data_IF_564898359567
#
_entry.id   IF_564898359567
#
_cell.length_a   1.000
_cell.length_b   1.000
_cell.length_c   1.000
_cell.angle_alpha   90.00
_cell.angle_beta   90.00
_cell.angle_gamma   90.00
#
_symmetry.space_group_name_H-M   'P 1'
#
loop_
_entity.id
_entity.type
_entity.pdbx_description
1 polymer ?
#
# COMPACT_ATOMS: atom_id res chain seq x y z
N UNK A 1 -17.70 -15.59 0.44
CA UNK A 1 -17.65 -14.21 -0.50
C UNK A 1 -16.26 -13.85 -1.10
N UNK A 2 -16.15 -13.77 -2.74
CA UNK A 2 -15.23 -13.29 -3.04
C UNK A 2 -14.91 -12.02 -2.63
N UNK A 3 -13.53 -12.09 -2.34
CA UNK A 3 -13.23 -10.40 -1.50
C UNK A 3 -12.77 -9.38 -2.71
N UNK A 4 -13.35 -8.55 -3.40
CA UNK A 4 -12.97 -7.27 -4.33
C UNK A 4 -11.53 -7.02 -4.52
N UNK A 5 -10.78 -7.02 -3.32
CA UNK A 5 -9.93 -6.63 -3.17
C UNK A 5 -8.50 -7.88 -3.53
N UNK A 6 -8.55 -9.16 -3.41
CA UNK A 6 -7.45 -9.77 -4.29
C UNK A 6 -7.68 -10.13 -5.72
N UNK A 7 -8.13 -9.32 -6.71
CA UNK A 7 -7.83 -9.50 -7.54
C UNK A 7 -6.60 -7.77 -8.24
N UNK A 8 -6.55 -7.12 -7.12
CA UNK A 8 -5.55 -6.14 -7.26
C UNK A 8 -4.15 -6.69 -6.85
N UNK A 9 -3.08 -6.20 -8.04
CA UNK A 9 -1.83 -6.44 -8.18
C UNK A 9 -0.69 -5.30 -7.48
N UNK A 10 -1.49 -4.76 -7.05
CA UNK A 10 -0.03 -3.27 -6.93
C UNK A 10 -1.07 -2.30 -5.90
N UNK A 11 -0.67 -1.53 -5.05
CA UNK A 11 -0.45 0.09 -4.49
C UNK A 11 0.58 1.09 -4.85
N UNK A 12 -0.22 1.82 -4.67
CA UNK A 12 0.94 3.41 -4.49
C UNK A 12 -0.16 4.32 -3.98
N UNK A 13 0.73 4.72 -3.29
CA UNK A 13 0.48 5.78 -2.22
C UNK A 13 0.88 7.13 -2.36
N UNK A 14 0.25 8.08 -2.47
CA UNK A 14 0.30 9.85 -2.47
C UNK A 14 0.23 10.32 -1.64
N UNK A 15 0.53 11.43 -0.84
CA UNK A 15 0.57 12.56 0.50
C UNK A 15 0.82 13.75 -0.07
N UNK A 16 -0.19 14.62 -0.54
CA UNK A 16 -0.30 16.23 -0.58
C UNK A 16 -1.23 16.79 0.52
N UNK A 17 -0.81 18.37 0.38
CA UNK A 17 -1.44 19.14 0.70
C UNK A 17 -1.36 19.33 2.58
N UNK A 18 -0.69 18.58 3.08
CA UNK A 18 -0.11 18.55 4.52
C UNK A 18 -0.45 20.08 5.18
N UNK A 19 -0.93 20.22 6.02
CA UNK A 19 -0.84 21.91 7.09
C UNK A 19 0.66 21.41 7.48
N UNK A 20 1.25 23.26 6.79
CA UNK A 20 2.67 23.26 7.27
C UNK A 20 3.50 23.59 8.61
N UNK A 21 2.49 23.06 9.37
CA UNK A 21 2.72 23.12 10.79
C UNK A 21 2.68 21.51 11.59
N UNK A 22 2.17 20.39 10.53
CA UNK A 22 1.97 19.37 10.78
C UNK A 22 3.12 18.40 10.04
N UNK A 23 3.34 19.41 8.97
CA UNK A 23 4.56 18.66 7.93
C UNK A 23 6.15 18.34 8.78
N UNK A 24 6.28 19.22 10.19
CA UNK A 24 7.23 19.12 10.98
C UNK A 24 7.43 17.63 12.41
N UNK A 25 6.25 16.94 11.90
CA UNK A 25 6.49 15.70 12.41
C UNK A 25 7.80 14.92 11.55
N UNK A 26 8.57 14.08 12.62
CA UNK A 26 10.26 13.74 12.11
C UNK A 26 9.86 13.34 10.43
N UNK A 27 10.47 13.69 9.81
CA UNK A 27 10.44 12.86 8.17
C UNK A 27 8.97 13.54 7.45
N UNK A 28 9.49 14.69 6.51
CA UNK A 28 8.50 14.77 5.98
C UNK A 28 7.22 14.17 5.47
N UNK A 29 6.14 14.51 5.31
CA UNK A 29 4.91 13.37 4.96
C UNK A 29 5.22 13.00 3.29
N UNK A 30 5.88 13.94 2.89
CA UNK A 30 5.94 13.18 0.95
C UNK A 30 6.76 12.26 1.26
N UNK A 31 7.79 11.58 2.24
CA UNK A 31 8.41 10.29 2.81
C UNK A 31 7.82 8.83 2.63
N UNK A 32 6.41 9.58 2.59
CA UNK A 32 5.17 8.51 2.64
C UNK A 32 4.73 7.66 1.34
N UNK A 33 4.96 8.46 0.87
CA UNK A 33 4.79 8.32 -1.18
C UNK A 33 5.55 7.07 -1.56
N UNK A 34 4.38 6.28 -2.11
CA UNK A 34 5.24 4.63 -2.55
C UNK A 34 4.07 4.39 -4.04
N UNK A 35 5.25 3.86 -4.62
CA UNK A 35 4.43 3.40 -5.65
C UNK A 35 5.36 2.28 -6.32
N UNK A 36 3.46 1.73 -6.44
CA UNK A 36 3.86 0.05 -7.26
C UNK A 36 4.56 -1.05 -6.13
N UNK A 37 4.09 -0.85 -5.21
CA UNK A 37 3.73 -1.92 -3.88
C UNK A 37 3.18 -3.64 -4.29
N UNK A 38 3.89 -4.58 -4.17
CA UNK A 38 3.07 -5.66 -4.65
C UNK A 38 2.19 -5.95 -3.70
N UNK A 39 0.97 -6.65 -4.17
CA UNK A 39 0.06 -7.08 -2.97
C UNK A 39 0.40 -8.38 -2.85
N UNK A 40 0.35 -8.69 -1.17
CA UNK A 40 0.43 -9.73 -0.81
C UNK A 40 -1.08 -10.39 0.23
N UNK A 41 -1.67 -9.31 0.84
CA UNK A 41 -2.74 -10.26 1.53
C UNK A 41 -4.06 -9.17 1.39
N UNK A 42 -5.44 -9.69 1.22
CA UNK A 42 -6.46 -9.11 2.13
C UNK A 42 -7.13 -9.92 2.72
N UNK A 43 -7.67 -9.42 3.96
CA UNK A 43 -8.22 -9.63 5.80
C UNK A 43 -9.51 -8.84 5.92
N UNK A 44 -10.46 -9.66 6.36
CA UNK A 44 -11.30 -8.95 6.30
C UNK A 44 -11.56 -9.34 7.95
N UNK A 45 -11.28 -7.92 8.56
CA UNK A 45 -10.73 -7.72 10.06
C UNK A 45 -11.96 -7.62 11.30
N UNK A 46 -13.55 -6.68 10.18
CA UNK A 46 -14.66 -6.64 11.40
C UNK A 46 -15.35 -6.03 10.79
N UNK A 47 -16.91 -6.65 10.83
CA UNK A 47 -18.06 -6.14 10.46
C UNK A 47 -18.50 -5.51 11.04
N UNK A 48 -19.38 -4.61 10.61
CA UNK A 48 -20.67 -3.89 11.47
C UNK A 48 -21.78 -4.30 11.28
N UNK A 49 -22.79 -4.77 11.89
CA UNK A 49 -24.10 -5.50 11.65
C UNK A 49 -24.63 -4.88 11.53
N UNK A 50 -24.89 -3.36 11.89
CA UNK A 50 -25.58 -2.36 11.98
C UNK A 50 -26.28 -1.91 10.00
N UNK A 51 -24.71 -1.52 9.84
CA UNK A 51 -24.53 -1.22 8.16
C UNK A 51 -24.34 -2.23 7.81
N UNK A 52 -23.68 -3.27 7.65
CA UNK A 52 -23.48 -4.64 6.93
C UNK A 52 -22.06 -4.11 6.06
N UNK A 53 -21.22 -2.98 6.71
CA UNK A 53 -19.63 -2.54 6.00
C UNK A 53 -19.09 -3.57 6.88
N UNK A 54 -17.72 -4.23 5.81
CA UNK A 54 -16.91 -4.53 6.45
C UNK A 54 -15.63 -4.02 6.34
N UNK A 55 -14.56 -3.69 7.02
CA UNK A 55 -13.37 -3.47 7.31
C UNK A 55 -12.21 -4.26 7.02
N UNK A 56 -11.44 -4.01 5.73
CA UNK A 56 -10.71 -5.06 4.89
C UNK A 56 -9.21 -4.74 5.18
N UNK A 57 -8.53 -5.00 5.67
CA UNK A 57 -6.60 -5.06 6.11
C UNK A 57 -6.26 -5.47 4.72
N UNK A 58 -5.21 -4.33 3.39
CA UNK A 58 -4.90 -4.71 2.79
C UNK A 58 -3.48 -4.79 2.88
N UNK A 59 -2.29 -5.41 3.12
CA UNK A 59 -0.76 -5.30 2.85
C UNK A 59 -0.58 -5.59 1.98
N UNK A 60 0.47 -5.14 1.64
CA UNK A 60 1.59 -4.91 0.46
C UNK A 60 2.78 -5.04 0.66
N UNK A 61 3.94 -5.73 0.13
CA UNK A 61 5.03 -5.86 0.52
C UNK A 61 5.91 -5.68 -0.58
N UNK A 62 7.09 -4.82 -0.40
CA UNK A 62 8.08 -4.81 -1.84
C UNK A 62 9.20 -6.17 -1.41
N UNK A 63 9.19 -6.87 -2.59
CA UNK A 63 10.37 -7.96 -2.08
C UNK A 63 11.77 -7.50 -2.48
N UNK A 64 11.76 -6.58 -3.24
CA UNK A 64 12.85 -5.60 -3.63
C UNK A 64 13.71 -4.64 -2.48
N UNK A 65 14.94 -5.14 -1.88
CA UNK A 65 15.97 -4.39 -1.53
C UNK A 65 16.37 -3.33 -2.55
N UNK A 66 15.85 -2.05 -2.41
CA UNK A 66 16.31 -1.48 -3.72
C UNK A 66 17.55 -0.78 -2.83
N UNK A 67 18.63 -1.06 -3.83
CA UNK A 67 19.96 -0.60 -3.61
C UNK A 67 20.12 0.84 -3.06
N UNK A 68 19.44 1.81 -3.55
CA UNK A 68 19.03 3.34 -3.41
C UNK A 68 18.56 3.62 -2.40
N UNK A 69 18.33 3.15 -1.38
CA UNK A 69 17.35 3.22 0.02
C UNK A 69 18.14 2.76 1.18
N UNK A 70 18.93 1.76 0.60
CA UNK A 70 19.61 0.67 2.06
C UNK A 70 18.09 0.30 3.18
N UNK A 71 17.56 -0.05 1.83
CA UNK A 71 15.83 -0.62 2.57
C UNK A 71 16.07 -2.54 2.34
N UNK A 72 16.18 -2.95 4.00
CA UNK A 72 16.31 -4.04 3.95
C UNK A 72 14.56 -4.94 3.46
N UNK A 73 13.48 -4.41 3.94
CA UNK A 73 12.17 -4.93 3.87
C UNK A 73 11.32 -3.76 4.29
N UNK A 74 10.15 -3.65 3.58
CA UNK A 74 9.01 -2.69 3.51
C UNK A 74 7.84 -3.18 3.14
N UNK A 75 6.74 -3.10 4.15
CA UNK A 75 5.69 -3.31 4.39
C UNK A 75 4.69 -2.14 4.13
N UNK A 76 3.86 -2.16 3.31
CA UNK A 76 2.51 -1.18 3.27
C UNK A 76 1.54 -1.93 3.30
N UNK A 77 0.55 -0.94 4.73
CA UNK A 77 -0.67 -1.57 4.61
C UNK A 77 -1.93 -0.49 4.62
N UNK A 78 -2.75 -0.80 4.35
CA UNK A 78 -4.34 -0.04 3.83
C UNK A 78 -5.55 -0.46 4.62
N UNK A 79 -6.17 0.02 5.22
CA UNK A 79 -7.31 -0.26 6.27
C UNK A 79 -8.59 0.61 5.46
N UNK A 80 -9.28 -0.16 4.60
CA UNK A 80 -10.69 0.25 4.35
C UNK A 80 -12.34 -0.54 4.39
N UNK A 81 -12.34 0.31 4.42
CA UNK A 81 -14.47 0.01 4.71
C UNK A 81 -15.03 0.29 3.51
N UNK A 82 -15.93 -1.02 3.27
CA UNK A 82 -16.39 -1.22 2.07
C UNK A 82 -17.78 -1.56 2.65
N UNK A 83 -18.68 -0.58 2.28
CA UNK A 83 -20.19 -0.90 2.62
C UNK A 83 -20.96 -2.19 2.36
N UNK A 84 -22.15 -2.87 2.20
CA UNK A 84 -22.31 -3.97 2.33
C UNK A 84 -23.29 -3.53 0.77
N UNK A 85 -23.76 -3.20 0.33
CA UNK A 85 -24.50 -2.56 -0.63
C UNK A 85 -23.94 -2.19 -2.12
N UNK A 86 -22.77 -1.16 -1.66
CA UNK A 86 -22.09 -0.50 -2.87
C UNK A 86 -20.49 -1.23 -3.00
N UNK A 87 -20.39 -1.14 -3.76
CA UNK A 87 -19.02 -1.32 -4.17
C UNK A 87 -18.05 0.07 -4.80
N UNK A 88 -18.93 1.13 -4.77
CA UNK A 88 -18.28 2.45 -5.32
C UNK A 88 -18.19 3.21 -3.70
N UNK A 89 -18.24 2.96 -3.16
CA UNK A 89 -18.09 3.98 -1.66
C UNK A 89 -17.20 3.59 -0.53
N UNK A 90 -16.09 2.87 -1.45
CA UNK A 90 -15.22 2.45 -0.66
C UNK A 90 -14.48 3.46 0.17
N UNK A 91 -14.22 3.13 1.92
CA UNK A 91 -13.73 4.13 2.41
C UNK A 91 -12.16 4.15 2.72
N UNK A 92 -11.18 4.87 3.07
CA UNK A 92 -9.89 5.13 3.95
C UNK A 92 -10.43 5.26 5.36
N UNK A 93 -9.88 4.16 5.82
CA UNK A 93 -9.58 4.25 7.57
C UNK A 93 -8.10 4.75 8.00
N UNK A 94 -7.48 4.23 7.68
CA UNK A 94 -6.12 4.67 7.57
C UNK A 94 -4.71 3.71 6.86
N UNK A 95 -3.85 3.96 6.85
CA UNK A 95 -2.54 3.77 6.10
C UNK A 95 -1.31 3.26 7.06
N UNK A 96 -0.04 2.51 7.00
CA UNK A 96 0.64 2.54 7.44
C UNK A 96 1.85 1.98 7.00
N UNK A 97 3.02 2.61 7.14
CA UNK A 97 4.00 1.88 5.95
C UNK A 97 5.25 1.77 7.11
N UNK A 98 5.85 0.69 7.22
CA UNK A 98 7.08 -0.44 7.94
C UNK A 98 7.83 -0.07 7.13
N UNK A 99 8.97 0.14 7.46
CA UNK A 99 10.54 -0.26 6.43
C UNK A 99 11.51 -0.53 7.49
N UNK A 100 12.67 -1.54 7.15
CA UNK A 100 13.87 -1.68 7.67
C UNK A 100 14.72 -1.04 7.27
N UNK A 101 15.47 0.06 7.86
CA UNK A 101 16.95 1.10 7.04
C UNK A 101 17.64 0.52 7.50
N UNK A 102 18.56 0.12 6.97
CA UNK A 102 20.11 -0.22 7.06
C UNK A 102 20.90 0.94 6.78
N UNK A 103 22.00 0.87 7.07
CA UNK A 103 23.36 1.64 6.51
C UNK A 103 24.18 1.26 5.74
N UNK A 104 23.78 -0.26 5.32
CA UNK A 104 24.71 -0.77 4.08
C UNK A 104 23.44 -1.20 2.64
N UNK A 105 23.70 -1.53 1.64
CA UNK A 105 22.58 -2.31 1.01
C UNK A 105 23.22 -4.10 1.75
N UNK A 106 21.70 -4.62 1.69
CA UNK A 106 22.00 -6.03 2.25
C UNK A 106 22.43 -6.83 1.11
N UNK A 107 22.88 -6.35 -0.32
CA UNK A 107 23.55 -7.47 -0.35
C UNK A 107 25.24 -7.42 -0.11
N UNK A 108 25.42 -6.75 0.39
CA UNK A 108 27.15 -6.37 0.89
C UNK A 108 26.68 -6.79 1.91
N UNK A 109 25.82 -7.77 2.99
CA UNK A 109 26.00 -8.16 4.44
C UNK A 109 26.03 -9.72 3.82
N UNK A 110 25.92 -9.96 2.88
CA UNK A 110 26.20 -11.81 3.11
C UNK A 110 27.41 -12.13 2.18
N UNK A 111 28.16 -11.28 1.91
CA UNK A 111 29.11 -11.62 0.44
C UNK A 111 30.34 -11.15 0.89
N UNK A 112 30.65 -10.40 2.14
CA UNK A 112 31.77 -9.91 3.03
C UNK A 112 32.38 -11.53 4.09
N UNK A 113 33.62 -10.92 3.86
CA UNK A 113 34.32 -12.16 4.63
C UNK A 113 34.15 -11.89 6.22
N UNK A 114 34.04 -12.97 7.15
CA UNK A 114 33.26 -12.81 8.61
C UNK A 114 33.87 -12.17 9.22
N UNK A 115 34.53 -10.71 9.28
CA UNK A 115 34.42 -9.84 10.26
C UNK A 115 33.88 -8.32 9.57
N UNK A 116 33.89 -8.06 8.37
CA UNK A 116 33.44 -7.00 7.92
C UNK A 116 31.85 -6.48 8.65
N UNK A 117 31.15 -7.45 9.24
CA UNK A 117 29.22 -6.92 9.73
C UNK A 117 29.35 -6.00 10.61
N UNK A 118 30.82 -5.31 11.16
CA UNK A 118 30.83 -4.58 12.44
C UNK A 118 30.31 -3.53 12.51
N UNK A 119 29.94 -3.31 11.38
CA UNK A 119 29.49 -1.85 10.87
C UNK A 119 28.40 -1.90 10.45
N UNK A 120 26.92 -2.91 10.12
CA UNK A 120 25.80 -3.07 9.89
C UNK A 120 25.32 -2.72 10.78
N UNK A 121 24.14 -1.47 10.77
CA UNK A 121 23.09 -0.52 11.48
C UNK A 121 21.60 -0.71 10.70
N UNK A 122 20.79 -1.26 11.73
CA UNK A 122 19.49 -1.44 11.09
C UNK A 122 18.38 -1.04 11.59
N UNK A 123 17.43 -0.13 11.60
CA UNK A 123 16.98 0.91 12.20
C UNK A 123 15.35 0.49 11.34
N UNK A 124 14.59 0.47 12.57
CA UNK A 124 12.87 0.06 11.88
C UNK A 124 12.32 1.82 12.15
N UNK A 125 11.82 2.18 11.12
CA UNK A 125 10.92 3.76 11.14
C UNK A 125 9.68 2.61 10.79
N UNK A 126 8.28 3.25 11.72
CA UNK A 126 6.66 3.10 11.54
C UNK A 126 6.09 4.44 11.30
N UNK A 127 5.44 4.34 9.94
CA UNK A 127 4.81 5.81 9.93
C UNK A 127 3.12 4.71 9.65
N UNK A 128 2.52 6.55 10.56
CA UNK A 128 0.84 5.63 10.34
C UNK A 128 0.03 6.91 10.21
N UNK A 129 -1.18 6.91 9.08
CA UNK A 129 -1.94 8.37 9.12
C UNK A 129 -3.14 7.42 9.12
N UNK A 130 -4.02 8.09 10.34
CA UNK A 130 -5.22 8.11 10.24
C UNK A 130 -6.14 8.92 10.43
N UNK A 131 -7.71 9.20 10.85
CA UNK A 131 -8.83 9.88 10.41
C UNK A 131 -9.12 9.96 9.00
N UNK A 132 -9.05 9.04 7.81
CA UNK A 132 -9.25 9.32 6.74
C UNK A 132 -10.54 9.00 5.99
N UNK A 133 -11.73 8.72 7.06
CA UNK A 133 -12.19 8.10 6.93
C UNK A 133 -14.26 9.08 6.46
N UNK A 134 -13.93 10.55 7.30
CA UNK A 134 -14.69 11.52 6.99
C UNK A 134 -14.91 11.95 5.66
N UNK A 135 -13.47 12.51 5.08
CA UNK A 135 -13.83 12.78 3.61
C UNK A 135 -12.93 11.93 2.62
N UNK A 136 -13.58 10.76 2.73
CA UNK A 136 -13.06 9.71 1.89
C UNK A 136 -14.25 9.64 0.39
N UNK A 137 -13.52 9.68 -0.71
CA UNK A 137 -14.61 9.02 -1.94
C UNK A 137 -13.43 8.22 -2.44
N UNK A 138 -14.29 7.09 -3.52
CA UNK A 138 -13.48 6.18 -3.95
C UNK A 138 -13.79 6.03 -5.55
N UNK A 139 -13.26 5.66 -6.90
CA UNK A 139 -13.72 5.44 -7.97
C UNK A 139 -13.14 4.55 -8.58
N UNK A 140 -13.68 3.85 -8.97
CA UNK A 140 -13.06 2.70 -10.16
C UNK A 140 -13.49 2.90 -11.43
N UNK A 141 -12.38 2.46 -12.12
CA UNK A 141 -11.89 2.56 -13.69
C UNK A 141 -11.86 1.45 -13.98
N UNK A 142 -13.24 0.88 -14.70
CA UNK A 142 -13.27 -0.50 -15.96
C UNK A 142 -12.55 -0.84 -16.62
N UNK A 143 -11.60 0.27 -17.45
CA UNK A 143 -10.97 0.15 -18.59
C UNK A 143 -9.81 0.33 -18.37
N UNK A 144 -9.17 0.77 -17.14
CA UNK A 144 -7.47 0.18 -16.79
C UNK A 144 -7.50 -0.72 -15.57
N UNK A 145 -8.78 -0.96 -14.68
CA UNK A 145 -8.61 -1.96 -13.61
C UNK A 145 -8.27 -1.26 -12.39
N UNK A 146 -8.34 0.23 -12.47
CA UNK A 146 -7.92 0.80 -11.22
C UNK A 146 -9.00 1.35 -10.23
N UNK A 147 -8.62 1.20 -9.10
CA UNK A 147 -9.03 1.56 -7.55
C UNK A 147 -8.63 2.69 -7.27
N UNK A 148 -9.11 4.19 -7.33
CA UNK A 148 -8.72 5.27 -6.81
C UNK A 148 -9.37 5.62 -5.62
N UNK A 149 -8.82 5.65 -3.89
CA UNK A 149 -9.08 6.05 -2.93
C UNK A 149 -8.75 7.30 -2.29
N UNK A 150 -9.73 8.14 -2.25
CA UNK A 150 -8.61 9.54 -2.05
C UNK A 150 -9.26 9.96 -1.04
N UNK A 151 -8.43 10.64 -0.07
CA UNK A 151 -9.62 10.64 1.25
C UNK A 151 -8.12 12.02 1.90
N UNK A 152 -9.62 13.40 2.55
CA UNK A 152 -8.54 14.63 3.50
C UNK A 152 -8.65 14.10 4.85
N UNK A 153 -7.81 13.93 5.48
CA UNK A 153 -7.94 14.72 6.99
C UNK A 153 -7.96 15.92 7.15
N UNK A 154 -9.18 16.07 7.58
CA UNK A 154 -9.69 17.34 7.81
C UNK A 154 -8.86 18.16 9.27
N UNK A 155 -8.35 17.49 10.27
CA UNK A 155 -7.31 18.37 11.25
C UNK A 155 -5.77 18.59 10.51
N UNK A 156 -5.56 17.47 9.83
CA UNK A 156 -4.18 17.46 9.30
C UNK A 156 -4.16 18.97 8.17
N UNK A 157 -5.41 18.83 7.25
CA UNK A 157 -5.55 18.99 5.68
C UNK A 157 -4.69 18.47 4.62
N UNK A 158 -3.71 16.79 5.53
CA UNK A 158 -3.38 16.21 4.37
C UNK A 158 -4.24 15.49 3.58
N UNK A 159 -4.11 15.25 2.03
CA UNK A 159 -4.70 14.74 1.35
C UNK A 159 -3.67 13.42 1.05
N UNK A 160 -4.59 12.01 1.24
CA UNK A 160 -4.29 10.93 0.60
C UNK A 160 -4.77 10.35 -0.15
N UNK A 161 -3.99 9.87 -1.41
CA UNK A 161 -4.50 8.96 -2.41
C UNK A 161 -3.90 7.55 -2.49
N UNK A 162 -4.68 6.83 -2.03
CA UNK A 162 -4.47 5.39 -2.09
C UNK A 162 -5.20 4.90 -3.67
N UNK A 163 -3.81 4.27 -4.52
CA UNK A 163 -4.49 3.59 -5.61
C UNK A 163 -4.07 2.25 -5.78
N UNK A 164 -5.05 1.38 -6.02
CA UNK A 164 -4.76 -0.19 -6.10
C UNK A 164 -4.81 -0.38 -7.80
N UNK A 165 -3.85 -1.38 -8.20
CA UNK A 165 -4.46 -1.76 -9.40
C UNK A 165 -4.08 -2.95 -10.06
N UNK A 166 -4.97 -3.16 -10.50
CA UNK A 166 -5.19 -4.76 -11.34
C UNK A 166 -4.23 -5.00 -12.24
N UNK A 167 -3.61 -6.39 -12.01
CA UNK A 167 -3.00 -7.19 -12.91
C UNK A 167 -2.88 -6.81 -14.48
N UNK A 168 -2.45 -6.07 -14.97
CA UNK A 168 -2.43 -5.64 -16.62
C UNK A 168 -2.09 -6.84 -16.97
N UNK A 169 -2.87 -7.91 -17.27
CA UNK A 169 -2.90 -9.06 -18.55
C UNK A 169 -2.73 -8.35 -19.78
N UNK A 170 -1.45 -8.60 -20.52
CA UNK A 170 -1.19 -7.95 -21.94
C UNK A 170 -2.57 -8.82 -22.39
N UNK A 171 -3.15 -8.33 -23.51
CA UNK A 171 -4.13 -8.26 -24.45
C UNK A 171 -3.95 -8.88 -25.45
N UNK A 172 -2.74 -10.17 -25.33
CA UNK A 172 -2.72 -11.46 -25.67
C UNK A 172 -4.01 -12.13 -26.37
N UNK A 173 -4.16 -12.10 -27.20
CA UNK A 173 -4.67 -13.46 -27.87
C UNK A 173 -4.20 -14.85 -28.06
N UNK A 174 -4.11 -15.39 -26.92
CA UNK A 174 -3.52 -16.80 -26.70
C UNK A 174 -4.00 -17.78 -26.97
N UNK A 175 -5.45 -17.93 -27.95
CA UNK A 175 -5.73 -19.03 -28.53
C UNK A 175 -5.13 -20.20 -27.60
N UNK A 176 -5.10 -21.16 -26.76
CA UNK A 176 -4.50 -22.11 -26.66
C UNK A 176 -4.89 -23.30 -27.96
N UNK A 177 -3.84 -23.33 -28.63
CA UNK A 177 -3.73 -24.43 -29.77
C UNK A 177 -2.95 -25.43 -29.04
N UNK A 178 -3.53 -26.19 -28.60
CA UNK A 178 -3.23 -27.55 -28.32
C UNK A 178 -3.91 -28.15 -28.23
N UNK A 179 -4.77 -28.31 -28.75
CA UNK A 179 -5.63 -29.86 -29.25
C UNK A 179 -5.63 -30.54 -30.29
N UNK A 180 -4.25 -30.95 -30.45
CA UNK A 180 -3.68 -31.94 -30.95
C UNK A 180 -2.42 -33.12 -30.74
N UNK A 181 -3.33 -34.30 -29.44
CA UNK A 181 -3.22 -35.12 -29.57
C UNK A 181 -4.22 -36.47 -29.41
#
# INVERSE_FOLDING_TARGET
MFDIFNDFATASVTITSCNAELASCAGNCSDFSLNDMRFATANAISRDDTTGSISYDLEFGDSHSSDELNTLDRDFRVVVIKPQNDSSDIKLSHITLREILTNKPALYVYNGPPGSINDVCAQERRQYVSGLMEQSTSEYNENDGTLVITSTNTHSGCVVKVTLQKPKYPDDHWWCHYCEV
#
